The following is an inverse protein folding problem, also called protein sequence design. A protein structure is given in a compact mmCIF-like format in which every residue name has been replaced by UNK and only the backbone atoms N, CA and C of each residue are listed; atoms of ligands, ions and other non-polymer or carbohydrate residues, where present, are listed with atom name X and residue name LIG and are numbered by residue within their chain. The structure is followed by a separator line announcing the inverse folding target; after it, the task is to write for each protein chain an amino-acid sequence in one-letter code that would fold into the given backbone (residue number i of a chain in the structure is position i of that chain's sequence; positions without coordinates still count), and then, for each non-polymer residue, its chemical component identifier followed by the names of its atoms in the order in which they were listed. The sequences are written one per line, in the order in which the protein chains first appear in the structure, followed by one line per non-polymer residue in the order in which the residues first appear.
data_IF_637682838180
#
_entry.id   IF_637682838180
#
_cell.length_a   1.000
_cell.length_b   1.000
_cell.length_c   1.000
_cell.angle_alpha   90.00
_cell.angle_beta   90.00
_cell.angle_gamma   90.00
#
_symmetry.space_group_name_H-M   'P 1'
#
loop_
_entity.id
_entity.type
_entity.pdbx_description
1 polymer ?
#
# COMPACT_ATOMS: atom_id res chain seq x y z
N UNK A 1 -10.44 4.43 -11.73
CA UNK A 1 -12.17 5.30 -11.89
C UNK A 1 -11.05 6.53 -11.23
N UNK A 2 -11.43 7.97 -11.96
CA UNK A 2 -10.76 9.23 -11.68
C UNK A 2 -11.89 9.73 -10.20
N UNK A 3 -10.63 9.95 -9.52
CA UNK A 3 -11.29 9.78 -7.75
C UNK A 3 -11.99 11.70 -7.93
N UNK A 4 -11.14 12.32 -8.61
CA UNK A 4 -12.09 13.45 -8.89
C UNK A 4 -12.91 13.36 -9.84
N UNK A 5 -13.94 12.85 -10.30
CA UNK A 5 -15.43 12.39 -11.27
C UNK A 5 -15.89 12.10 -10.33
N UNK A 6 -15.59 10.58 -8.77
CA UNK A 6 -16.50 9.98 -8.72
C UNK A 6 -17.36 10.92 -7.25
N UNK A 7 -16.50 11.14 -6.75
CA UNK A 7 -16.92 12.71 -5.43
C UNK A 7 -17.59 13.10 -5.64
N UNK A 8 -17.50 14.20 -6.53
CA UNK A 8 -18.69 15.34 -6.45
C UNK A 8 -19.77 14.20 -7.34
N UNK A 9 -19.90 13.17 -8.44
CA UNK A 9 -21.32 12.46 -8.90
C UNK A 9 -21.57 11.73 -7.52
N UNK A 10 -21.09 11.02 -6.32
CA UNK A 10 -21.52 10.57 -5.46
C UNK A 10 -22.38 11.90 -4.39
N UNK A 11 -21.79 12.73 -4.34
CA UNK A 11 -22.41 13.80 -3.92
C UNK A 11 -23.67 14.39 -4.29
N UNK A 12 -23.87 14.38 -5.41
CA UNK A 12 -24.64 14.78 -6.18
C UNK A 12 -26.32 13.69 -6.24
N UNK A 13 -25.41 12.40 -6.00
CA UNK A 13 -26.52 11.49 -5.86
C UNK A 13 -27.24 11.34 -4.42
N UNK A 14 -26.29 11.61 -3.21
CA UNK A 14 -26.74 11.78 -1.82
C UNK A 14 -28.10 13.15 -1.83
N UNK A 15 -27.58 14.20 -2.45
CA UNK A 15 -28.81 15.49 -2.47
C UNK A 15 -29.75 14.90 -2.91
N UNK A 16 -29.71 14.33 -4.24
CA UNK A 16 -31.08 13.98 -5.02
C UNK A 16 -31.56 12.71 -4.12
N UNK A 17 -31.08 11.89 -3.33
CA UNK A 17 -31.72 10.37 -2.25
C UNK A 17 -32.19 11.48 -1.49
N UNK A 18 -31.19 12.62 -0.63
CA UNK A 18 -31.91 13.25 -0.01
C UNK A 18 -33.16 14.29 0.06
N UNK A 19 -33.21 14.83 -1.21
CA UNK A 19 -34.85 15.42 -1.68
C UNK A 19 -35.84 14.61 -2.05
N UNK A 20 -35.19 13.08 -2.78
CA UNK A 20 -36.08 12.62 -2.96
C UNK A 20 -36.78 11.76 -1.41
N UNK A 21 -36.41 11.38 -0.86
CA UNK A 21 -36.74 11.46 0.69
C UNK A 21 -37.35 12.35 1.37
N UNK A 22 -36.99 13.11 1.24
CA UNK A 22 -38.00 14.45 1.94
C UNK A 22 -39.32 14.76 1.19
N UNK A 23 -39.08 14.66 -0.14
CA UNK A 23 -40.54 15.21 -1.20
C UNK A 23 -41.49 14.10 -1.51
N UNK A 24 -40.87 12.86 -1.58
CA UNK A 24 -42.17 11.93 -1.75
C UNK A 24 -42.14 11.06 -0.60
N UNK A 25 -41.43 10.65 0.65
CA UNK A 25 -41.83 9.91 1.79
C UNK A 25 -42.09 10.73 3.05
N UNK A 26 -41.77 11.93 2.71
CA UNK A 26 -42.09 13.35 3.94
C UNK A 26 -41.01 12.96 5.06
N UNK A 27 -40.04 12.35 4.80
CA UNK A 27 -39.70 12.39 5.82
C UNK A 27 -39.05 13.04 6.67
N UNK A 28 -38.69 13.34 7.79
CA UNK A 28 -37.95 14.47 8.96
C UNK A 28 -36.46 14.52 8.74
N UNK A 29 -36.02 15.58 8.32
CA UNK A 29 -34.72 15.68 7.74
C UNK A 29 -33.59 15.03 8.58
N UNK A 30 -33.82 14.78 9.72
CA UNK A 30 -32.42 13.73 10.34
C UNK A 30 -32.94 12.78 10.16
N UNK A 31 -33.98 11.56 9.45
CA UNK A 31 -34.18 10.55 9.21
C UNK A 31 -33.87 10.32 8.40
N UNK A 32 -33.90 11.37 7.19
CA UNK A 32 -33.85 11.42 5.45
C UNK A 32 -32.02 11.34 5.51
N UNK A 33 -31.21 11.97 6.27
CA UNK A 33 -30.48 12.30 6.36
C UNK A 33 -29.17 10.63 6.96
N UNK A 34 -29.90 10.32 8.45
CA UNK A 34 -29.38 9.02 8.59
C UNK A 34 -29.32 7.79 7.74
N UNK A 35 -30.74 7.66 6.57
CA UNK A 35 -30.70 7.30 5.58
C UNK A 35 -30.39 6.79 4.30
N UNK A 36 -29.96 8.28 3.50
CA UNK A 36 -28.85 8.74 3.03
C UNK A 36 -27.23 8.03 3.37
N UNK A 37 -26.55 8.35 4.97
CA UNK A 37 -25.33 8.10 5.36
C UNK A 37 -25.67 6.62 5.32
N UNK A 38 -26.40 5.80 5.69
CA UNK A 38 -26.65 4.16 5.70
C UNK A 38 -26.67 3.94 4.40
N UNK A 39 -27.46 4.47 3.31
CA UNK A 39 -27.38 3.96 2.38
C UNK A 39 -25.98 3.97 0.99
N UNK A 40 -25.01 4.81 1.42
CA UNK A 40 -23.81 4.49 1.21
C UNK A 40 -23.23 3.97 2.02
N UNK A 41 -23.14 3.67 2.68
CA UNK A 41 -22.28 2.43 3.34
C UNK A 41 -22.73 1.13 2.89
N UNK A 42 -24.30 0.72 2.70
CA UNK A 42 -25.03 -0.11 2.59
C UNK A 42 -24.26 -0.57 0.68
N UNK A 43 -24.48 0.69 -0.08
CA UNK A 43 -24.17 0.45 -1.65
C UNK A 43 -22.50 0.24 -1.88
N UNK A 44 -21.43 1.24 -1.15
CA UNK A 44 -20.23 1.51 -1.65
C UNK A 44 -19.53 0.36 -0.99
N UNK A 45 -19.72 -0.07 0.43
CA UNK A 45 -18.98 -0.79 0.79
C UNK A 45 -19.09 -2.37 0.30
N UNK A 46 -20.04 -2.71 -0.52
CA UNK A 46 -20.32 -4.32 -0.92
C UNK A 46 -19.29 -3.68 -2.81
N UNK A 47 -19.55 -2.10 -3.27
CA UNK A 47 -18.89 -2.07 -4.47
C UNK A 47 -17.45 -2.13 -4.01
N UNK A 48 -17.01 -2.06 -3.06
CA UNK A 48 -15.69 -1.66 -2.85
C UNK A 48 -14.94 -3.02 -2.38
N UNK A 49 -15.18 -3.91 -2.31
CA UNK A 49 -14.98 -5.41 -2.09
C UNK A 49 -15.27 -6.17 -3.66
N UNK A 50 -16.17 -5.74 -4.23
CA UNK A 50 -16.18 -6.36 -5.65
C UNK A 50 -14.80 -5.40 -6.56
N UNK A 51 -14.99 -4.68 -6.31
CA UNK A 51 -14.06 -3.20 -7.29
C UNK A 51 -12.72 -2.66 -6.15
N UNK A 52 -12.00 -3.34 -5.83
CA UNK A 52 -11.27 -3.06 -4.10
C UNK A 52 -10.10 -1.70 -4.92
N UNK A 53 -10.58 -0.24 -4.84
CA UNK A 53 -9.56 0.75 -5.16
C UNK A 53 -8.62 0.98 -4.42
N UNK A 54 -8.11 0.62 -3.12
CA UNK A 54 -7.04 1.16 -2.06
C UNK A 54 -8.15 1.50 -0.96
N UNK A 55 -7.45 0.98 0.12
CA UNK A 55 -8.14 1.01 1.31
C UNK A 55 -8.14 2.99 1.48
N UNK A 56 -7.06 3.19 1.05
CA UNK A 56 -6.95 4.80 1.40
C UNK A 56 -8.24 5.60 0.42
N UNK A 57 -8.67 5.24 -0.78
CA UNK A 57 -9.52 5.45 -1.58
C UNK A 57 -10.95 5.61 -1.20
N UNK A 58 -10.95 4.48 -0.52
CA UNK A 58 -12.13 3.68 -0.09
C UNK A 58 -12.46 4.46 1.68
N UNK A 59 -11.22 5.10 2.37
CA UNK A 59 -11.48 5.86 3.55
C UNK A 59 -12.23 7.35 3.15
N UNK A 60 -11.51 8.27 2.22
CA UNK A 60 -11.91 9.21 1.76
C UNK A 60 -13.51 9.08 0.96
N UNK A 61 -14.02 8.23 0.51
CA UNK A 61 -15.16 8.07 0.04
C UNK A 61 -16.54 8.22 1.20
N UNK A 62 -15.73 7.11 2.03
CA UNK A 62 -16.35 6.89 3.13
C UNK A 62 -16.61 8.24 3.66
N UNK A 63 -15.70 9.11 4.48
CA UNK A 63 -15.16 9.86 5.10
C UNK A 63 -16.71 10.88 4.96
N UNK A 64 -16.44 11.30 3.00
CA UNK A 64 -16.98 12.99 2.41
C UNK A 64 -18.47 12.65 2.94
N UNK A 65 -18.47 11.33 2.04
CA UNK A 65 -19.82 11.24 1.82
C UNK A 65 -20.65 11.08 3.47
N UNK A 66 -20.07 10.28 4.25
CA UNK A 66 -21.03 10.40 5.84
C UNK A 66 -20.81 11.85 6.24
N UNK A 67 -19.81 12.97 6.35
CA UNK A 67 -19.62 14.16 6.72
C UNK A 67 -20.72 14.99 5.51
N UNK A 68 -20.93 14.72 4.52
CA UNK A 68 -21.85 15.49 3.56
C UNK A 68 -23.15 14.51 4.26
N UNK A 69 -23.76 13.78 4.24
CA UNK A 69 -25.25 13.38 4.88
C UNK A 69 -25.24 13.83 6.28
N UNK A 70 -24.62 13.92 7.32
CA UNK A 70 -24.31 14.78 8.27
C UNK A 70 -24.73 15.96 7.95
N UNK A 71 -23.67 17.35 7.33
CA UNK A 71 -24.23 18.25 6.86
C UNK A 71 -25.47 18.58 6.35
N UNK A 72 -26.11 17.86 5.88
CA UNK A 72 -27.86 17.75 4.90
C UNK A 72 -28.64 17.86 6.15
N UNK A 73 -28.41 16.71 7.00
CA UNK A 73 -29.38 16.57 8.27
C UNK A 73 -29.10 17.48 9.22
N UNK A 74 -27.80 18.24 9.27
CA UNK A 74 -28.25 19.44 10.05
C UNK A 74 -28.39 20.69 9.47
N UNK A 75 -28.46 21.31 8.45
CA UNK A 75 -29.12 22.42 8.09
C UNK A 75 -30.40 22.03 7.26
N UNK A 76 -31.08 21.30 7.05
CA UNK A 76 -32.14 20.88 6.80
C UNK A 76 -33.23 20.76 8.17
N UNK A 77 -32.54 20.11 8.49
CA UNK A 77 -33.40 19.93 10.40
C UNK A 77 -33.38 21.20 10.81
N UNK A 78 -32.13 22.02 11.24
CA UNK A 78 -32.70 23.60 11.51
C UNK A 78 -34.16 24.34 10.75
N UNK A 79 -34.36 24.43 9.52
CA UNK A 79 -35.45 24.49 8.63
C UNK A 79 -37.16 24.26 9.28
N UNK A 80 -36.79 22.44 9.31
CA UNK A 80 -38.14 22.18 10.06
C UNK A 80 -38.23 22.03 11.08
N UNK A 81 -37.46 22.58 11.96
CA UNK A 81 -37.48 22.89 13.47
C UNK A 81 -38.08 24.19 13.32
N UNK A 82 -38.01 25.04 12.91
CA UNK A 82 -38.32 26.67 12.93
C UNK A 82 -39.84 26.81 12.77
N UNK A 83 -40.52 25.92 12.41
CA UNK A 83 -41.94 25.75 11.88
C UNK A 83 -42.59 25.08 12.83
N UNK A 84 -42.23 24.53 13.74
CA UNK A 84 -42.67 23.69 14.94
C UNK A 84 -42.92 24.57 16.27
N UNK A 85 -41.90 25.70 16.51
CA UNK A 85 -41.76 26.13 18.11
C UNK A 85 -42.05 27.71 17.92
N UNK A 86 -43.62 27.83 18.40
CA UNK A 86 -43.72 29.04 18.92
C UNK A 86 -43.42 29.26 20.54
N UNK A 87 -42.65 28.40 20.96
CA UNK A 87 -42.14 28.79 23.01
C UNK A 87 -40.73 28.51 22.62
N UNK A 88 -39.97 29.39 22.76
CA UNK A 88 -39.18 30.16 23.40
C UNK A 88 -37.41 29.51 24.23
N UNK A 89 -37.27 28.66 23.36
CA UNK A 89 -35.74 27.83 23.44
C UNK A 89 -34.54 28.67 22.45
N UNK A 90 -33.74 28.85 22.95
CA UNK A 90 -32.02 29.71 22.18
C UNK A 90 -31.88 28.47 20.91
N UNK A 91 -31.54 28.96 19.97
CA UNK A 91 -30.76 27.68 19.49
C UNK A 91 -29.05 26.80 19.87
N UNK A 92 -29.23 26.23 20.82
CA UNK A 92 -28.14 25.62 21.39
C UNK A 92 -27.08 24.99 20.49
N UNK A 93 -26.11 25.03 20.02
CA UNK A 93 -24.91 24.72 19.02
C UNK A 93 -24.58 23.73 20.25
N UNK A 94 -25.10 22.51 19.03
CA UNK A 94 -25.07 20.68 19.70
C UNK A 94 -23.23 20.64 19.70
N UNK A 95 -22.76 20.79 20.59
CA UNK A 95 -21.40 20.82 20.97
C UNK A 95 -20.92 19.07 20.48
N UNK A 96 -21.73 18.10 21.47
CA UNK A 96 -21.00 16.80 21.36
C UNK A 96 -20.82 16.45 19.83
N UNK A 97 -22.08 16.37 18.87
CA UNK A 97 -22.02 15.60 17.52
C UNK A 97 -21.06 16.41 16.79
N UNK A 98 -20.72 17.46 16.79
CA UNK A 98 -19.85 18.59 15.91
C UNK A 98 -18.43 18.53 17.01
N UNK A 99 -18.26 17.95 17.94
CA UNK A 99 -17.31 17.65 18.38
C UNK A 99 -16.50 16.14 17.49
N UNK A 100 -17.37 14.98 17.20
CA UNK A 100 -17.66 13.86 16.93
C UNK A 100 -17.05 13.96 15.31
N UNK A 101 -17.47 14.88 14.78
CA UNK A 101 -17.59 15.28 13.19
C UNK A 101 -15.94 16.20 12.91
N UNK A 102 -15.40 16.85 13.80
CA UNK A 102 -14.40 17.70 13.85
C UNK A 102 -13.11 16.52 14.30
N UNK A 103 -13.65 15.70 15.15
CA UNK A 103 -12.39 14.24 15.22
C UNK A 103 -12.10 13.62 14.10
N UNK A 104 -13.16 13.33 13.41
CA UNK A 104 -13.12 12.48 12.21
C UNK A 104 -12.31 13.58 11.09
N UNK A 105 -12.78 14.36 10.92
CA UNK A 105 -11.87 15.45 9.49
C UNK A 105 -10.35 14.83 10.22
N UNK A 106 -10.23 15.44 11.55
CA UNK A 106 -8.55 15.43 12.18
C UNK A 106 -7.97 14.28 11.66
N UNK A 107 -8.81 12.86 12.04
CA UNK A 107 -8.00 11.80 11.79
C UNK A 107 -7.70 11.31 10.54
N UNK A 108 -8.96 11.65 9.19
CA UNK A 108 -8.81 11.53 7.90
C UNK A 108 -7.76 12.73 7.66
N UNK A 109 -7.28 13.88 8.36
CA UNK A 109 -6.50 14.14 7.30
C UNK A 109 -5.27 14.10 8.15
N UNK A 110 -4.89 13.31 8.90
CA UNK A 110 -3.92 12.61 10.08
C UNK A 110 -3.48 11.19 8.84
N UNK A 111 -4.63 10.45 8.97
CA UNK A 111 -4.49 9.74 7.74
C UNK A 111 -3.82 9.77 6.54
N UNK A 112 -4.20 10.82 6.09
CA UNK A 112 -3.83 11.07 4.36
C UNK A 112 -2.24 11.42 4.23
N UNK A 113 -1.58 12.22 5.64
CA UNK A 113 -0.72 12.32 5.91
C UNK A 113 0.51 10.93 5.50
N UNK A 114 -0.73 10.20 6.57
CA UNK A 114 0.64 8.70 6.82
C UNK A 114 0.66 7.96 5.50
N UNK A 115 -0.40 8.23 4.74
CA UNK A 115 -0.58 7.09 3.44
C UNK A 115 0.40 8.30 2.24
N UNK A 116 0.19 9.00 2.61
CA UNK A 116 1.16 10.28 1.54
C UNK A 116 2.46 9.62 1.59
N UNK A 117 3.48 9.27 3.33
CA UNK A 117 4.09 8.97 3.48
C UNK A 117 4.77 7.64 3.35
N UNK A 118 3.81 6.73 3.49
CA UNK A 118 3.62 5.35 2.97
C UNK A 118 3.80 4.81 1.45
N UNK A 119 3.36 6.05 0.86
CA UNK A 119 3.31 5.49 -0.90
C UNK A 119 4.75 6.32 -1.60
N UNK A 120 4.97 7.64 -0.86
CA UNK A 120 6.04 8.63 -1.61
C UNK A 120 7.55 8.55 -0.73
N UNK A 121 7.80 7.80 0.22
CA UNK A 121 8.61 7.89 1.71
C UNK A 121 8.18 9.12 2.60
N UNK A 122 8.91 9.40 3.38
CA UNK A 122 8.91 10.51 4.72
C UNK A 122 9.34 11.93 3.93
N UNK A 123 8.46 13.18 4.37
CA UNK A 123 9.41 14.41 3.93
C UNK A 123 10.14 14.80 4.71
N UNK A 124 11.45 15.26 3.50
CA UNK A 124 12.62 16.10 3.86
C UNK A 124 12.52 16.84 5.39
N UNK A 125 11.60 17.28 5.94
CA UNK A 125 11.68 18.06 7.34
C UNK A 125 11.80 17.59 8.49
N UNK A 126 10.87 16.17 8.46
CA UNK A 126 10.71 15.01 9.40
C UNK A 126 11.52 13.82 8.94
N UNK A 127 11.94 13.08 8.06
CA UNK A 127 13.37 12.31 7.56
C UNK A 127 14.52 13.20 8.38
N UNK A 128 14.50 14.36 8.26
CA UNK A 128 16.00 14.88 9.40
C UNK A 128 15.57 15.02 10.81
N UNK A 129 14.34 15.17 11.34
CA UNK A 129 13.83 15.42 12.55
C UNK A 129 14.23 14.02 13.37
N UNK A 130 13.90 13.06 12.38
CA UNK A 130 13.66 11.26 13.06
C UNK A 130 14.96 10.81 12.90
N UNK A 131 14.74 10.52 11.35
CA UNK A 131 16.17 10.11 11.41
C UNK A 131 17.33 10.49 11.85
N UNK A 132 18.57 9.86 12.16
CA UNK A 132 19.96 10.60 12.55
C UNK A 132 20.48 10.47 11.54
N UNK A 133 21.10 12.15 10.89
CA UNK A 133 21.46 12.76 10.14
C UNK A 133 22.66 11.30 9.89
N UNK A 134 22.02 10.68 8.11
CA UNK A 134 23.54 9.80 7.63
C UNK A 134 24.00 10.90 6.98
N UNK A 135 25.51 11.15 7.50
CA UNK A 135 26.30 11.61 6.68
C UNK A 135 26.49 10.96 5.80
N UNK A 136 26.04 11.21 3.99
CA UNK A 136 26.29 10.28 3.11
C UNK A 136 26.80 11.54 2.25
N UNK A 137 28.13 11.43 2.08
CA UNK A 137 28.59 11.42 0.72
C UNK A 137 28.24 10.27 0.09
N UNK A 138 27.17 10.32 -1.04
CA UNK A 138 26.49 9.42 -1.76
C UNK A 138 27.28 7.92 -2.24
N UNK A 139 27.13 7.42 -1.06
CA UNK A 139 27.60 5.95 -1.17
C UNK A 139 26.75 5.14 -1.35
N UNK A 140 26.62 4.34 -2.58
CA UNK A 140 25.53 4.02 -2.94
C UNK A 140 25.86 2.22 -2.47
N UNK A 141 25.27 2.08 -1.63
CA UNK A 141 24.92 1.18 -0.43
C UNK A 141 24.46 0.09 -1.21
N UNK A 142 24.52 -0.74 -1.86
CA UNK A 142 24.23 -1.96 -2.25
C UNK A 142 23.97 -3.07 -1.07
N UNK A 143 23.70 -2.61 -0.11
CA UNK A 143 23.56 -3.75 1.00
C UNK A 143 22.13 -4.43 0.74
N UNK A 144 22.26 -6.01 0.39
CA UNK A 144 21.48 -6.64 0.47
C UNK A 144 20.98 -7.71 1.80
N UNK A 145 20.21 -7.00 3.15
CA UNK A 145 19.94 -7.90 4.19
C UNK A 145 19.51 -8.63 4.03
N UNK A 146 19.61 -9.93 4.38
CA UNK A 146 18.46 -11.03 4.26
C UNK A 146 17.25 -9.96 5.08
N UNK A 147 16.09 -10.25 4.24
CA UNK A 147 14.75 -9.68 5.04
C UNK A 147 14.17 -10.94 5.05
N UNK A 148 14.05 -10.69 6.58
CA UNK A 148 13.40 -11.88 7.87
C UNK A 148 11.23 -11.45 7.54
N UNK A 149 10.33 -12.13 6.92
CA UNK A 149 9.28 -11.43 6.56
C UNK A 149 8.48 -11.32 7.61
N UNK A 150 7.42 -10.26 7.07
CA UNK A 150 6.63 -9.64 8.37
C UNK A 150 5.30 -10.25 7.59
N UNK A 151 4.66 -11.27 7.28
CA UNK A 151 3.75 -11.89 6.58
C UNK A 151 3.00 -12.71 6.86
N UNK A 152 2.76 -12.22 8.67
CA UNK A 152 2.08 -13.88 9.51
C UNK A 152 0.20 -13.68 9.59
N UNK A 153 0.11 -14.11 8.41
CA UNK A 153 -1.80 -13.96 8.69
C UNK A 153 -2.16 -15.01 7.77
N UNK A 154 -1.42 -15.95 7.41
CA UNK A 154 -1.89 -17.24 6.75
C UNK A 154 -1.54 -18.90 8.16
N UNK A 155 -2.75 -19.34 8.33
CA UNK A 155 -2.78 -20.65 8.73
C UNK A 155 -1.73 -21.63 8.92
N UNK A 156 -1.83 -22.24 10.54
CA UNK A 156 -0.19 -22.79 10.62
C UNK A 156 -0.20 -24.35 9.83
N UNK A 157 -0.84 -24.84 9.40
CA UNK A 157 -0.22 -25.78 7.93
C UNK A 157 0.71 -25.11 7.32
N UNK A 158 0.88 -24.05 6.56
CA UNK A 158 1.63 -23.74 5.50
C UNK A 158 2.82 -23.30 5.84
N UNK A 159 2.66 -22.45 7.28
CA UNK A 159 3.83 -22.17 7.84
C UNK A 159 4.80 -23.30 8.50
N UNK A 160 3.94 -24.77 8.64
CA UNK A 160 5.24 -25.78 8.67
C UNK A 160 5.64 -26.32 8.02
N UNK A 161 4.90 -26.03 6.63
CA UNK A 161 5.30 -26.66 5.37
C UNK A 161 6.59 -25.67 5.22
N UNK A 162 6.37 -24.22 5.50
CA UNK A 162 7.42 -22.97 4.96
C UNK A 162 8.94 -23.12 6.28
N UNK A 163 8.52 -23.79 7.32
CA UNK A 163 9.52 -23.85 8.06
C UNK A 163 10.43 -25.81 7.89
N UNK A 164 10.24 -26.22 7.39
CA UNK A 164 10.53 -27.07 6.81
C UNK A 164 11.02 -27.11 5.64
N UNK A 165 10.54 -26.11 4.80
CA UNK A 165 11.36 -25.64 3.54
C UNK A 165 12.41 -24.98 3.85
N UNK A 166 12.42 -23.73 4.48
CA UNK A 166 13.59 -23.51 5.34
C UNK A 166 14.42 -24.27 5.81
N UNK A 167 14.42 -25.29 6.98
CA UNK A 167 14.86 -25.99 7.40
C UNK A 167 15.80 -27.42 6.21
N UNK A 168 15.62 -27.65 5.12
CA UNK A 168 16.04 -28.17 4.37
C UNK A 168 16.79 -27.17 3.60
N UNK A 169 16.31 -26.13 3.15
CA UNK A 169 17.61 -25.00 2.83
C UNK A 169 18.05 -25.00 3.34
N UNK A 170 18.61 -24.20 4.58
CA UNK A 170 19.10 -24.48 5.51
C UNK A 170 20.48 -25.30 5.80
N UNK A 171 19.95 -27.05 5.65
CA UNK A 171 20.72 -28.50 5.48
C UNK A 171 21.36 -28.18 4.43
N UNK A 172 21.08 -27.49 3.41
CA UNK A 172 22.03 -27.99 1.95
C UNK A 172 23.03 -27.10 2.10
N UNK A 173 23.39 -25.82 2.53
CA UNK A 173 24.61 -25.35 2.86
C UNK A 173 25.38 -24.52 1.78
N UNK A 174 24.23 -24.24 1.06
CA UNK A 174 24.59 -23.22 -0.58
C UNK A 174 24.57 -21.68 0.45
N UNK A 175 25.45 -21.04 0.27
CA UNK A 175 26.20 -19.97 0.40
C UNK A 175 25.89 -19.09 -1.10
N UNK A 176 25.00 -17.91 -0.94
CA UNK A 176 24.70 -17.71 -2.25
C UNK A 176 25.04 -15.82 -2.05
N UNK A 177 26.10 -15.57 -2.96
CA UNK A 177 26.05 -13.79 -2.71
C UNK A 177 25.57 -13.12 -4.25
N UNK A 178 25.11 -12.01 -3.89
CA UNK A 178 24.08 -11.50 -4.90
C UNK A 178 24.62 -9.94 -5.29
N UNK A 179 24.58 -9.11 -6.36
CA UNK A 179 24.56 -7.94 -6.17
C UNK A 179 24.61 -7.56 -7.60
N UNK A 180 24.96 -6.14 -7.46
CA UNK A 180 24.92 -5.65 -8.96
C UNK A 180 26.42 -5.18 -9.09
N UNK A 181 26.89 -5.27 -10.03
CA UNK A 181 28.08 -4.94 -11.02
C UNK A 181 28.80 -3.46 -10.86
N UNK A 182 27.32 -2.59 -11.44
CA UNK A 182 27.32 -1.47 -11.97
C UNK A 182 26.27 -0.94 -11.11
N UNK A 183 26.48 0.54 -10.17
CA UNK A 183 25.19 1.19 -9.76
C UNK A 183 24.02 1.11 -10.64
N UNK A 184 22.60 0.69 -10.34
CA UNK A 184 21.44 0.11 -10.70
C UNK A 184 20.79 1.49 -10.09
N UNK A 185 20.55 2.08 -11.72
CA UNK A 185 19.57 3.77 -11.51
C UNK A 185 18.04 3.41 -12.98
N UNK A 186 17.76 3.74 -11.89
CA UNK A 186 15.70 4.00 -12.36
C UNK A 186 15.81 4.23 -13.86
N UNK A 187 15.36 3.28 -14.77
CA UNK A 187 15.14 2.72 -16.51
C UNK A 187 16.42 2.70 -17.37
N UNK A 188 17.81 2.32 -16.23
CA UNK A 188 18.85 2.21 -17.01
C UNK A 188 19.53 0.88 -16.45
N UNK A 189 19.48 0.16 -17.81
CA UNK A 189 20.54 -1.14 -17.66
C UNK A 189 21.36 -1.37 -16.80
N UNK A 190 21.72 -2.07 -15.80
CA UNK A 190 22.98 -2.56 -15.22
C UNK A 190 22.51 -4.26 -15.01
N UNK A 191 23.99 -4.55 -14.91
CA UNK A 191 24.01 -5.85 -14.94
C UNK A 191 24.05 -6.78 -13.25
N UNK A 192 23.33 -7.42 -12.89
CA UNK A 192 23.27 -7.99 -11.81
C UNK A 192 23.44 -9.30 -11.98
N UNK A 193 24.67 -10.03 -10.76
CA UNK A 193 25.51 -11.25 -10.71
C UNK A 193 24.64 -11.89 -9.47
N UNK A 194 24.44 -13.02 -9.27
CA UNK A 194 24.48 -13.99 -8.21
C UNK A 194 25.72 -15.33 -8.69
N UNK A 195 26.44 -15.43 -7.48
CA UNK A 195 27.54 -16.32 -6.97
C UNK A 195 26.88 -17.90 -6.23
N UNK A 196 26.49 -18.85 -6.69
CA UNK A 196 26.21 -20.02 -5.74
C UNK A 196 27.26 -21.20 -5.48
N UNK A 197 27.93 -20.85 -4.44
CA UNK A 197 28.51 -21.56 -3.78
C UNK A 197 28.12 -22.92 -2.73
N UNK A 198 28.47 -24.52 -3.05
CA UNK A 198 28.36 -25.18 -2.23
C UNK A 198 28.26 -25.07 -0.64
N UNK A 199 28.07 -25.99 0.75
CA UNK A 199 28.87 -25.93 1.49
C UNK A 199 30.19 -25.93 2.03
N UNK A 200 31.06 -27.12 0.67
CA UNK A 200 32.70 -26.89 0.81
C UNK A 200 33.28 -25.96 -0.20
N UNK A 201 32.60 -24.90 -0.50
CA UNK A 201 33.16 -23.59 -1.20
C UNK A 201 33.37 -24.21 -2.33
N UNK A 202 32.45 -25.36 -3.11
CA UNK A 202 32.38 -25.53 -4.73
C UNK A 202 31.58 -24.75 -5.28
N UNK A 203 31.92 -24.06 -6.67
CA UNK A 203 30.93 -23.84 -7.53
C UNK A 203 29.67 -24.66 -7.69
N UNK A 204 28.73 -24.03 -7.93
CA UNK A 204 27.40 -24.92 -7.89
C UNK A 204 27.14 -24.32 -9.56
N UNK A 205 27.43 -25.51 -10.55
CA UNK A 205 26.99 -25.31 -11.88
C UNK A 205 26.26 -25.76 -12.25
N UNK A 206 25.29 -25.44 -13.63
CA UNK A 206 24.43 -25.96 -14.11
C UNK A 206 23.01 -25.77 -13.67
N UNK A 207 22.79 -24.69 -12.40
CA UNK A 207 21.74 -24.12 -11.90
C UNK A 207 20.56 -23.50 -12.58
N UNK A 208 19.47 -23.70 -12.49
CA UNK A 208 18.48 -22.67 -13.24
C UNK A 208 18.00 -21.45 -12.24
N UNK A 209 18.66 -20.11 -12.11
CA UNK A 209 18.68 -19.44 -11.33
C UNK A 209 17.93 -18.38 -12.42
N UNK A 210 16.69 -18.00 -11.55
CA UNK A 210 15.46 -17.18 -11.90
C UNK A 210 14.78 -16.82 -10.68
N UNK A 211 14.44 -15.24 -11.14
CA UNK A 211 13.60 -14.40 -9.91
C UNK A 211 12.81 -13.46 -10.37
N UNK A 212 12.70 -12.20 -9.38
CA UNK A 212 11.60 -11.40 -9.83
C UNK A 212 11.91 -10.39 -8.50
N UNK A 213 11.93 -9.16 -8.91
CA UNK A 213 12.35 -7.71 -8.16
C UNK A 213 10.65 -7.54 -8.29
N UNK A 214 10.39 -7.45 -7.04
CA UNK A 214 8.63 -7.03 -6.65
C UNK A 214 8.46 -6.15 -5.84
N UNK A 215 7.48 -5.43 -6.32
CA UNK A 215 7.67 -3.82 -5.63
C UNK A 215 6.11 -4.25 -4.57
N UNK A 216 6.18 -3.61 -3.58
CA UNK A 216 5.78 -3.38 -2.47
C UNK A 216 3.97 -2.89 -2.49
N UNK A 217 4.29 -2.00 -3.28
CA UNK A 217 3.06 -0.84 -3.55
C UNK A 217 2.48 -1.35 -4.75
N UNK A 218 3.00 -1.69 -6.06
CA UNK A 218 2.21 -2.26 -6.80
C UNK A 218 3.00 -3.38 -7.55
N UNK A 219 2.46 -4.45 -8.18
CA UNK A 219 2.77 -5.52 -8.39
C UNK A 219 2.64 -5.77 -9.82
N UNK A 220 2.29 -4.67 -10.18
CA UNK A 220 1.77 -4.70 -11.98
C UNK A 220 3.51 -4.14 -12.31
N UNK A 221 4.30 -3.72 -11.54
CA UNK A 221 6.03 -3.05 -11.55
C UNK A 221 6.98 -4.52 -11.71
N UNK A 222 6.29 -5.68 -11.29
CA UNK A 222 7.37 -6.59 -11.06
C UNK A 222 7.79 -6.62 -12.32
N UNK A 223 9.27 -7.17 -12.06
CA UNK A 223 10.26 -7.54 -12.93
C UNK A 223 10.82 -8.74 -12.77
N UNK A 224 10.14 -9.90 -13.92
CA UNK A 224 11.01 -11.13 -13.39
C UNK A 224 12.29 -11.57 -14.74
N UNK A 225 12.81 -12.19 -14.12
CA UNK A 225 14.44 -12.50 -14.84
C UNK A 225 15.07 -13.36 -14.87
N UNK A 226 15.71 -14.02 -15.68
CA UNK A 226 16.43 -15.52 -15.49
C UNK A 226 17.73 -14.87 -16.00
N UNK A 227 18.77 -15.40 -15.06
CA UNK A 227 20.33 -15.72 -14.86
C UNK A 227 21.10 -16.59 -16.08
N UNK A 228 21.66 -15.97 -16.62
CA UNK A 228 22.60 -17.41 -17.10
C UNK A 228 23.78 -17.35 -16.41
N UNK A 229 24.59 -18.65 -16.87
CA UNK A 229 25.85 -18.87 -16.33
C UNK A 229 26.86 -18.03 -16.88
N UNK A 230 27.79 -17.81 -16.67
CA UNK A 230 28.60 -16.88 -17.59
C UNK A 230 30.14 -17.33 -17.06
N UNK A 231 30.30 -18.15 -15.59
CA UNK A 231 31.32 -18.64 -15.60
C UNK A 231 30.91 -19.87 -14.19
N UNK A 232 31.61 -20.79 -13.95
CA UNK A 232 31.27 -21.78 -12.96
C UNK A 232 30.66 -21.07 -11.72
N UNK A 233 29.47 -21.75 -11.38
CA UNK A 233 28.17 -20.86 -10.11
C UNK A 233 28.16 -19.28 -10.17
N UNK A 234 28.60 -18.78 -11.33
CA UNK A 234 28.41 -17.23 -12.02
C UNK A 234 27.33 -16.77 -12.45
N UNK A 235 26.13 -16.50 -12.21
CA UNK A 235 24.93 -16.07 -12.84
C UNK A 235 24.71 -15.04 -13.55
N UNK A 236 24.97 -14.17 -14.04
CA UNK A 236 24.68 -12.91 -14.77
C UNK A 236 23.73 -12.59 -15.58
N UNK A 237 22.82 -11.33 -15.62
CA UNK A 237 22.31 -11.39 -16.75
C UNK A 237 22.18 -9.60 -16.38
N UNK A 238 21.60 -8.57 -17.59
CA UNK A 238 20.99 -7.30 -17.54
C UNK A 238 19.69 -6.71 -17.54
N UNK A 239 19.65 -6.13 -16.38
CA UNK A 239 17.97 -6.27 -15.98
C UNK A 239 18.06 -3.94 -16.02
N UNK A 240 16.65 -3.86 -16.28
CA UNK A 240 16.54 -2.43 -15.73
C UNK A 240 15.45 -2.34 -14.88
N UNK A 241 15.44 -1.70 -14.21
CA UNK A 241 13.93 -1.15 -13.00
C UNK A 241 13.57 0.27 -13.44
N UNK A 242 12.18 -0.16 -13.79
CA UNK A 242 11.50 1.27 -14.07
C UNK A 242 11.80 2.50 -13.27
N UNK A 243 11.54 2.13 -12.08
CA UNK A 243 11.29 3.28 -10.85
C UNK A 243 12.14 3.33 -10.18
N UNK A 244 12.74 4.12 -9.16
CA UNK A 244 13.61 4.64 -8.44
C UNK A 244 13.08 4.23 -6.77
N UNK A 245 13.89 3.69 -5.65
CA UNK A 245 13.03 3.36 -4.80
C UNK A 245 13.97 1.51 -4.01
N UNK A 246 13.19 1.55 -3.01
CA UNK A 246 13.32 -0.11 -2.82
C UNK A 246 12.51 -1.15 -3.76
N UNK A 247 12.97 -2.05 -3.75
CA UNK A 247 12.81 -3.15 -4.32
C UNK A 247 12.95 -4.65 -3.24
N UNK A 248 12.21 -5.82 -3.23
CA UNK A 248 12.11 -6.80 -3.14
C UNK A 248 12.88 -7.97 -3.91
N UNK A 249 13.64 -8.42 -3.70
CA UNK A 249 13.96 -9.43 -4.22
C UNK A 249 14.07 -10.51 -3.73
N UNK A 250 13.16 -11.76 -4.91
CA UNK A 250 12.72 -13.25 -4.52
C UNK A 250 13.66 -14.45 -5.75
N UNK A 251 14.70 -14.54 -5.51
CA UNK A 251 15.24 -16.00 -6.22
C UNK A 251 15.05 -17.53 -6.19
N UNK A 252 15.16 -17.95 -7.16
CA UNK A 252 14.90 -19.13 -6.98
C UNK A 252 15.75 -19.75 -7.59
N UNK A 253 16.59 -21.21 -7.21
CA UNK A 253 17.89 -21.74 -7.60
C UNK A 253 17.71 -22.66 -7.70
N UNK A 254 17.58 -23.73 -9.39
CA UNK A 254 17.05 -24.97 -9.56
C UNK A 254 18.37 -25.52 -9.72
N UNK A 255 18.75 -26.47 -9.18
CA UNK A 255 19.58 -27.60 -9.49
C UNK A 255 18.88 -28.88 -9.52
N UNK A 256 18.48 -29.51 -10.78
CA UNK A 256 17.92 -31.16 -10.26
C UNK A 256 16.42 -31.26 -9.69
N UNK A 257 16.66 -31.69 -9.06
CA UNK A 257 15.25 -31.35 -7.77
C UNK A 257 15.24 -30.83 -6.75
N UNK A 258 16.93 -30.73 -6.40
CA UNK A 258 16.94 -28.87 -5.74
C UNK A 258 16.27 -27.74 -5.55
N UNK A 259 15.83 -27.09 -4.88
CA UNK A 259 15.07 -26.03 -5.10
C UNK A 259 15.53 -24.97 -3.71
N UNK A 260 16.78 -24.10 -3.79
CA UNK A 260 16.70 -22.89 -2.96
C UNK A 260 16.22 -21.84 -3.47
N UNK A 261 15.24 -20.87 -2.79
CA UNK A 261 15.03 -19.57 -2.15
C UNK A 261 15.42 -18.68 -2.21
N UNK A 262 15.67 -17.11 -2.21
CA UNK A 262 16.73 -16.04 -1.08
C UNK A 262 15.68 -14.93 -1.45
N UNK A 263 15.57 -14.59 -0.29
CA UNK A 263 14.67 -13.33 -0.33
C UNK A 263 15.72 -12.30 0.29
N UNK A 264 15.90 -11.16 -0.45
CA UNK A 264 16.94 -9.59 -0.29
C UNK A 264 16.14 -8.57 -0.39
N UNK A 265 16.49 -7.77 -0.09
CA UNK A 265 16.18 -6.18 -0.69
C UNK A 265 17.12 -5.52 -1.54
N UNK A 266 16.89 -4.12 -2.32
CA UNK A 266 17.85 -3.56 -2.65
C UNK A 266 17.09 -1.77 -3.45
N UNK A 267 18.10 -1.06 -3.45
CA UNK A 267 17.72 0.35 -3.35
C UNK A 267 18.35 0.55 -4.76
N UNK A 268 17.33 1.39 -5.40
CA UNK A 268 17.42 1.86 -6.77
C UNK A 268 17.64 2.98 -6.98
N UNK A 269 18.28 4.02 -7.04
CA UNK A 269 18.73 5.45 -7.74
C UNK A 269 17.84 6.18 -8.69
N UNK A 270 17.58 6.98 -8.01
CA UNK A 270 16.76 7.44 -9.22
C UNK A 270 17.74 8.52 -10.44
N UNK A 271 17.52 8.01 -11.59
CA UNK A 271 18.48 8.63 -13.21
C UNK A 271 18.21 9.90 -12.90
N UNK A 272 19.68 10.37 -11.78
CA UNK A 272 19.84 12.14 -12.43
C UNK A 272 20.05 12.45 -13.40
N UNK A 273 19.32 13.59 -13.70
CA UNK A 273 19.18 14.62 -14.95
C UNK A 273 20.67 15.30 -14.88
#
# INVERSE_FOLDING_TARGET
MNILLTIPLGIFAQLLLFVLLQRVFRLHAKAAALMVGLSVLALYIPYAILVWPGADVVAMHVAIYLVTAYALGLIFGHRESRMDDVRGSRPGFHWGPTLIVAFFVVLVLFDSVLVVIATQGLPEPIARLLLPATDRQREITSAFPGVVDNDFQKKEALYNAYLEQVRRQHERGWVVHKGWLSAAHAGQTAKFQVTVNDRDGKAVTGAVVQGGFLRAADTRLDQRFALAETAPGVYQSALTLPLPGVWNLVLEIRRGEELHEVRAATTVADADH
#
